data_IF_045587015680
#
_entry.id   IF_045587015680
#
_cell.length_a   1.000
_cell.length_b   1.000
_cell.length_c   1.000
_cell.angle_alpha   90.00
_cell.angle_beta   90.00
_cell.angle_gamma   90.00
#
_symmetry.space_group_name_H-M   'P 1'
#
loop_
_entity.id
_entity.type
_entity.pdbx_description
1 polymer ?
#
# COMPACT_ATOMS: atom_id res chain seq x y z
N UNK A 1 10.17 13.84 11.67
CA UNK A 1 9.48 14.35 11.72
C UNK A 1 9.48 15.64 12.56
N UNK A 2 11.02 15.82 13.28
CA UNK A 2 10.75 17.15 14.47
C UNK A 2 11.31 18.16 13.45
N UNK A 3 12.19 17.74 12.21
CA UNK A 3 12.77 18.78 11.29
C UNK A 3 11.91 19.62 9.78
N UNK A 4 10.23 19.04 10.48
CA UNK A 4 9.07 19.26 9.23
C UNK A 4 7.68 19.36 10.08
N UNK A 5 7.72 19.02 11.00
CA UNK A 5 6.55 19.75 12.08
C UNK A 5 6.16 21.13 12.37
N UNK A 6 7.39 21.89 12.42
CA UNK A 6 6.81 23.37 12.02
C UNK A 6 6.64 24.08 10.54
N UNK A 7 6.35 23.45 9.40
CA UNK A 7 6.31 23.36 8.28
C UNK A 7 5.20 23.18 7.51
N UNK A 8 4.84 23.47 6.15
CA UNK A 8 3.32 22.92 5.73
C UNK A 8 4.06 21.53 4.89
N UNK A 9 4.22 20.58 5.76
CA UNK A 9 4.68 19.26 5.23
C UNK A 9 3.51 17.84 5.28
N UNK A 10 3.98 16.76 4.35
CA UNK A 10 3.36 15.81 4.38
C UNK A 10 4.84 14.96 4.57
N UNK A 11 4.44 14.12 5.17
CA UNK A 11 6.03 12.80 5.16
C UNK A 11 4.67 11.49 4.38
N UNK A 12 5.42 10.67 3.64
CA UNK A 12 4.71 9.18 2.92
C UNK A 12 5.77 8.11 3.48
N UNK A 13 5.34 7.18 4.08
CA UNK A 13 6.95 5.77 3.98
C UNK A 13 5.79 4.79 4.10
N UNK A 14 6.51 3.80 3.43
CA UNK A 14 5.97 2.51 2.48
C UNK A 14 7.07 1.54 2.48
N UNK A 15 7.02 0.78 3.23
CA UNK A 15 8.33 -0.14 3.19
C UNK A 15 8.28 -0.75 1.38
N UNK A 16 9.48 -1.04 0.63
CA UNK A 16 9.59 -1.88 -0.07
C UNK A 16 8.90 -3.18 -0.23
N UNK A 17 8.66 -3.70 0.55
CA UNK A 17 8.16 -5.20 0.74
C UNK A 17 8.76 -5.49 2.33
N UNK A 18 7.79 -7.06 2.93
CA UNK A 18 7.57 -7.67 3.88
C UNK A 18 8.79 -8.67 4.39
N UNK A 19 8.99 -9.24 5.25
CA UNK A 19 9.61 -10.41 5.30
C UNK A 19 9.33 -11.04 6.09
N UNK A 20 9.66 -12.84 5.80
CA UNK A 20 9.72 -14.15 6.89
C UNK A 20 10.67 -13.71 7.27
N UNK A 21 10.10 -14.34 8.97
CA UNK A 21 11.42 -14.30 9.96
C UNK A 21 11.76 -15.61 10.83
N UNK A 22 12.74 -16.30 11.18
CA UNK A 22 12.96 -17.32 11.93
C UNK A 22 12.45 -17.31 13.29
N UNK A 23 11.10 -16.96 13.64
CA UNK A 23 10.13 -17.33 14.47
C UNK A 23 9.60 -18.57 15.15
N UNK A 24 10.20 -19.64 14.89
CA UNK A 24 9.96 -21.01 14.63
C UNK A 24 7.91 -21.44 14.34
N UNK A 25 7.58 -20.37 13.50
CA UNK A 25 6.24 -20.73 12.94
C UNK A 25 6.01 -21.34 11.70
N UNK A 26 7.52 -21.31 10.99
CA UNK A 26 7.67 -21.17 9.38
C UNK A 26 9.19 -21.89 9.07
N UNK A 27 9.56 -22.80 8.29
CA UNK A 27 10.45 -23.27 8.10
C UNK A 27 11.04 -22.50 6.77
N UNK A 28 10.89 -21.07 5.95
CA UNK A 28 11.40 -20.31 5.59
C UNK A 28 11.69 -19.06 6.32
N UNK A 29 12.59 -18.22 5.83
CA UNK A 29 12.72 -16.95 6.12
C UNK A 29 13.93 -16.58 4.74
N UNK A 30 13.88 -15.21 5.46
CA UNK A 30 14.05 -14.37 4.10
C UNK A 30 13.32 -13.89 3.44
N UNK A 31 12.73 -13.82 1.79
CA UNK A 31 12.21 -13.29 0.92
C UNK A 31 12.01 -13.90 -0.19
N UNK A 32 11.03 -14.15 -0.70
CA UNK A 32 10.96 -14.61 -2.62
C UNK A 32 10.04 -16.08 -2.13
N UNK A 33 9.81 -15.78 -1.19
CA UNK A 33 8.50 -16.68 -0.87
C UNK A 33 7.34 -16.90 -1.20
N UNK A 34 7.19 -16.02 -1.52
CA UNK A 34 5.36 -15.57 -2.15
C UNK A 34 4.34 -15.54 -0.61
N UNK A 35 5.04 -15.60 0.71
CA UNK A 35 4.44 -15.45 1.73
C UNK A 35 3.44 -14.04 2.37
N UNK A 36 2.11 -14.17 3.33
CA UNK A 36 1.60 -13.15 3.30
C UNK A 36 2.62 -12.11 4.37
N UNK A 37 3.72 -12.70 4.82
CA UNK A 37 4.94 -11.82 5.81
C UNK A 37 5.53 -11.13 4.65
N UNK A 38 6.07 -11.09 3.76
CA UNK A 38 6.65 -10.42 2.32
C UNK A 38 5.55 -9.18 1.83
N UNK A 39 4.07 -10.01 1.84
CA UNK A 39 3.41 -8.49 0.57
C UNK A 39 2.59 -7.59 1.75
N UNK A 40 2.28 -8.22 3.11
CA UNK A 40 1.68 -7.41 4.10
C UNK A 40 2.66 -6.37 4.96
N UNK A 41 3.10 -5.16 4.32
CA UNK A 41 3.77 -3.76 4.36
C UNK A 41 3.09 -2.76 5.08
N UNK A 42 4.30 -2.35 6.74
CA UNK A 42 3.50 -1.13 7.05
C UNK A 42 3.88 -0.07 5.69
N UNK A 43 2.63 1.25 5.94
CA UNK A 43 2.88 1.99 5.62
C UNK A 43 1.85 3.34 6.75
N UNK A 44 2.78 4.54 6.46
CA UNK A 44 2.37 5.61 7.21
C UNK A 44 2.33 6.74 6.48
N UNK A 45 1.32 7.47 6.87
CA UNK A 45 1.59 9.28 6.29
C UNK A 45 1.09 10.06 7.65
N UNK A 46 2.29 10.72 7.80
CA UNK A 46 2.41 11.86 8.78
C UNK A 46 1.91 13.34 7.95
N UNK A 47 0.96 14.46 8.83
CA UNK A 47 1.16 15.64 8.19
C UNK A 47 1.34 16.64 9.51
N UNK A 48 1.64 17.97 8.92
CA UNK A 48 2.17 18.59 9.88
C UNK A 48 0.41 19.56 10.30
N UNK A 49 0.32 20.56 11.81
CA UNK A 49 -0.76 21.21 11.51
C UNK A 49 -1.05 22.27 10.46
N UNK A 50 0.43 22.85 9.93
CA UNK A 50 0.09 23.54 8.54
C UNK A 50 -0.27 22.93 7.28
N UNK A 51 0.15 21.66 7.11
CA UNK A 51 -0.45 21.18 6.25
C UNK A 51 -2.19 20.64 5.96
N UNK A 52 -2.43 20.49 7.44
CA UNK A 52 -3.94 19.67 8.11
C UNK A 52 -5.29 21.23 7.41
N UNK A 53 -4.01 22.25 7.79
CA UNK A 53 -5.47 23.69 7.61
C UNK A 53 -5.38 23.95 5.98
N UNK A 54 -3.92 23.89 5.31
CA UNK A 54 -4.09 24.03 4.09
C UNK A 54 -5.03 23.38 3.21
N UNK A 55 -4.94 22.13 3.75
CA UNK A 55 -5.57 20.81 2.78
C UNK A 55 -6.26 19.92 3.93
N UNK A 56 -7.69 20.37 4.23
CA UNK A 56 -8.81 19.61 5.68
C UNK A 56 -8.94 18.83 5.02
N UNK A 57 -9.57 18.76 3.30
CA UNK A 57 -10.44 17.54 2.65
C UNK A 57 -9.10 16.26 2.68
N UNK A 58 -8.14 16.69 2.28
CA UNK A 58 -7.32 15.57 1.97
C UNK A 58 -6.85 14.59 3.35
N UNK A 59 -6.73 15.93 4.17
CA UNK A 59 -6.78 14.83 6.08
C UNK A 59 -8.29 14.09 6.10
N UNK A 60 -9.18 14.73 5.62
CA UNK A 60 -10.35 14.19 6.23
C UNK A 60 -10.62 12.66 5.24
N UNK A 61 -9.86 12.77 3.72
CA UNK A 61 -10.16 11.21 3.39
C UNK A 61 -9.15 10.05 3.80
N UNK A 62 -7.83 10.80 4.09
CA UNK A 62 -6.35 10.44 4.28
C UNK A 62 -7.98 9.74 6.39
N UNK A 63 -8.02 10.20 6.73
CA UNK A 63 -8.51 9.28 8.20
C UNK A 63 -9.78 8.56 8.31
N UNK A 64 -10.48 8.68 6.73
CA UNK A 64 -11.60 7.83 6.46
C UNK A 64 -11.02 6.58 5.87
N UNK A 65 -9.99 7.02 4.90
CA UNK A 65 -9.11 5.38 4.46
C UNK A 65 -7.99 5.27 5.28
N UNK A 66 -7.66 5.20 6.24
CA UNK A 66 -6.71 4.44 6.85
C UNK A 66 -6.51 3.34 6.85
N UNK A 67 -7.89 2.13 7.19
CA UNK A 67 -7.91 0.88 6.99
C UNK A 67 -8.40 0.50 5.93
N UNK A 68 -8.44 0.98 4.38
CA UNK A 68 -8.29 0.43 3.32
C UNK A 68 -7.41 0.16 2.89
N UNK A 69 -8.20 -1.26 1.86
CA UNK A 69 -6.86 -2.20 1.33
C UNK A 69 -6.58 -1.58 0.08
N UNK A 70 -4.88 -0.98 0.25
CA UNK A 70 -3.99 -0.55 -0.48
C UNK A 70 -2.60 -1.77 -0.83
N UNK A 71 -2.45 -1.32 -1.91
CA UNK A 71 -0.90 -1.39 -2.38
C UNK A 71 0.04 -0.49 -2.95
N UNK A 72 1.18 -0.49 -3.15
CA UNK A 72 1.86 0.27 -3.42
C UNK A 72 1.70 0.90 -4.84
N UNK A 73 0.42 0.34 -5.66
CA UNK A 73 -0.07 1.30 -6.95
C UNK A 73 -0.64 2.23 -6.28
N UNK A 74 -1.00 2.67 -5.19
CA UNK A 74 -1.52 3.91 -5.11
C UNK A 74 -0.26 4.87 -4.52
N UNK A 75 0.39 4.19 -4.13
CA UNK A 75 1.51 5.70 -3.62
C UNK A 75 1.56 6.46 -5.01
N UNK A 76 2.04 6.20 -6.33
CA UNK A 76 2.09 7.16 -7.29
C UNK A 76 1.10 8.44 -7.00
N UNK A 77 0.03 7.95 -6.99
CA UNK A 77 -1.06 8.88 -7.33
C UNK A 77 -1.31 9.33 -6.12
N UNK A 78 -1.23 9.02 -5.04
CA UNK A 78 -1.78 9.95 -3.66
C UNK A 78 -0.31 10.67 -3.13
N UNK A 79 1.16 10.11 -3.62
CA UNK A 79 1.80 11.34 -3.73
C UNK A 79 1.86 12.71 -4.18
N UNK A 80 1.17 12.39 -5.71
CA UNK A 80 0.69 14.06 -6.51
C UNK A 80 -0.36 14.25 -5.87
N UNK A 81 -1.22 13.76 -5.22
CA UNK A 81 -2.24 14.37 -4.46
C UNK A 81 -1.96 15.19 -3.45
N UNK A 82 -1.64 14.47 -2.67
CA UNK A 82 -0.71 14.81 -1.38
C UNK A 82 0.20 16.10 -1.55
N UNK A 83 0.87 15.76 -2.53
CA UNK A 83 1.80 17.49 -3.63
C UNK A 83 0.76 18.25 -4.12
N UNK A 84 -0.91 18.35 -4.21
CA UNK A 84 -1.42 19.44 -4.90
C UNK A 84 -1.02 19.58 -6.33
N UNK A 85 -0.77 18.41 -7.28
CA UNK A 85 0.10 18.68 -8.40
C UNK A 85 -1.22 17.99 -9.17
N UNK A 86 -1.61 18.36 -10.22
CA UNK A 86 -2.80 18.13 -11.30
C UNK A 86 -2.37 17.69 -12.47
N UNK A 87 -2.76 16.99 -13.27
CA UNK A 87 -2.03 16.66 -14.92
C UNK A 87 -3.73 16.09 -15.43
N UNK A 88 -3.76 16.05 -16.74
CA UNK A 88 -4.67 15.87 -17.37
C UNK A 88 -5.23 14.19 -17.03
N UNK A 89 -4.34 13.52 -17.20
CA UNK A 89 -4.63 12.08 -17.01
C UNK A 89 -4.71 11.24 -15.34
N UNK A 90 -4.87 12.23 -14.63
CA UNK A 90 -4.82 12.29 -13.26
C UNK A 90 -5.82 10.77 -12.69
N UNK A 91 -4.85 9.75 -11.93
CA UNK A 91 -6.04 9.31 -11.67
C UNK A 91 -6.49 9.03 -10.36
N UNK A 92 -7.39 9.82 -9.93
CA UNK A 92 -7.71 10.14 -8.11
C UNK A 92 -8.50 9.14 -7.76
N UNK A 93 -8.71 8.07 -8.69
CA UNK A 93 -9.42 7.05 -7.60
C UNK A 93 -8.45 5.82 -7.15
N UNK A 94 -7.23 6.16 -7.32
CA UNK A 94 -6.14 5.30 -6.87
C UNK A 94 -5.70 6.40 -5.75
N UNK A 95 -5.45 7.43 -5.54
CA UNK A 95 -5.38 8.46 -4.47
C UNK A 95 -6.63 8.15 -3.28
N UNK A 96 -5.44 7.75 -2.36
CA UNK A 96 -6.12 7.50 -0.65
C UNK A 96 -6.49 8.70 0.15
N UNK A 97 -6.07 10.18 -0.57
CA UNK A 97 -6.49 11.43 0.10
C UNK A 97 -7.43 11.90 -0.96
N UNK A 98 -8.00 11.25 -2.03
CA UNK A 98 -9.03 11.84 -2.79
C UNK A 98 -10.70 11.23 -2.17
N UNK A 99 -11.85 11.57 -2.59
CA UNK A 99 -12.91 11.41 -1.83
C UNK A 99 -13.08 10.40 -3.12
N UNK A 100 -12.34 10.26 -4.42
CA UNK A 100 -12.63 9.41 -5.48
C UNK A 100 -12.07 8.41 -5.63
N UNK A 101 -11.77 7.57 -4.21
CA UNK A 101 -11.23 6.27 -3.84
C UNK A 101 -11.37 4.89 -4.50
N UNK A 102 -11.30 4.45 -5.45
CA UNK A 102 -11.75 2.62 -5.71
C UNK A 102 -11.26 1.65 -4.77
N UNK A 103 -11.88 0.80 -4.29
CA UNK A 103 -10.84 -0.35 -4.57
C UNK A 103 -10.33 -1.03 -6.04
N UNK A 104 -9.20 -1.10 -5.89
CA UNK A 104 -8.43 -1.92 -7.10
C UNK A 104 -7.88 -3.29 -6.60
N UNK A 105 -8.25 -4.33 -7.70
CA UNK A 105 -7.26 -5.33 -7.49
C UNK A 105 -5.66 -5.16 -6.82
N UNK A 106 -5.51 -6.26 -5.86
CA UNK A 106 -3.93 -6.15 -5.18
C UNK A 106 -3.70 -6.77 -5.51
N UNK A 107 -2.84 -7.01 -6.30
CA UNK A 107 -2.21 -8.44 -7.42
C UNK A 107 -0.38 -8.17 -6.85
N UNK A 108 -0.02 -9.17 -6.61
CA UNK A 108 0.97 -10.02 -5.58
C UNK A 108 1.71 -10.59 -6.48
N UNK A 109 3.35 -10.34 -6.86
CA UNK A 109 4.08 -11.19 -7.57
C UNK A 109 3.99 -13.00 -6.94
N UNK A 110 3.18 -13.79 -6.83
CA UNK A 110 3.43 -15.65 -6.26
C UNK A 110 3.45 -16.27 -7.53
N UNK A 111 2.98 -17.03 -7.59
CA UNK A 111 2.64 -18.39 -8.68
C UNK A 111 1.87 -17.80 -10.10
N UNK A 112 2.19 -16.38 -10.23
CA UNK A 112 1.85 -15.41 -11.12
C UNK A 112 1.46 -14.71 -10.51
N UNK A 113 0.55 -13.25 -10.91
CA UNK A 113 0.19 -12.38 -10.46
C UNK A 113 -1.10 -12.85 -9.91
N UNK A 114 -1.07 -12.84 -8.47
CA UNK A 114 -2.15 -13.49 -7.68
C UNK A 114 -2.91 -12.47 -7.07
N UNK A 115 -4.01 -12.08 -6.97
CA UNK A 115 -5.23 -11.28 -6.40
C UNK A 115 -5.04 -11.46 -4.70
N UNK A 116 -4.65 -10.91 -4.02
CA UNK A 116 -4.15 -10.81 -2.56
C UNK A 116 -5.22 -11.10 -1.56
N UNK A 117 -6.30 -10.56 -2.71
CA UNK A 117 -7.69 -10.35 -1.49
C UNK A 117 -8.54 -12.12 -1.72
N UNK A 118 -8.42 -12.08 -2.85
CA UNK A 118 -8.86 -13.30 -2.77
C UNK A 118 -7.65 -14.79 -3.02
N UNK A 119 -7.21 -14.88 -1.88
CA UNK A 119 -6.47 -15.57 -2.22
C UNK A 119 -6.44 -16.96 -0.81
N UNK A 120 -5.92 -18.06 -0.71
CA UNK A 120 -5.64 -18.88 0.66
C UNK A 120 -4.60 -18.51 1.05
N UNK A 121 -4.00 -18.91 2.07
CA UNK A 121 -2.93 -18.68 2.76
C UNK A 121 -2.23 -20.80 2.97
N UNK A 122 -1.41 -21.13 1.95
CA UNK A 122 -0.65 -22.50 2.42
C UNK A 122 0.44 -22.91 3.33
N UNK A 123 0.03 -23.74 4.04
CA UNK A 123 1.17 -24.21 5.18
C UNK A 123 1.33 -22.83 6.07
N UNK A 124 1.86 -23.41 7.03
CA UNK A 124 2.38 -22.60 8.28
C UNK A 124 3.42 -21.45 8.01
N UNK A 125 3.80 -21.30 6.80
CA UNK A 125 4.42 -20.20 6.04
C UNK A 125 3.67 -19.40 5.24
N UNK A 126 2.16 -19.71 5.05
CA UNK A 126 1.03 -18.61 4.78
C UNK A 126 1.43 -18.50 3.30
N UNK A 127 1.93 -18.91 2.48
CA UNK A 127 2.22 -18.62 1.06
C UNK A 127 1.04 -18.49 0.58
N UNK A 128 1.01 -17.31 -0.06
CA UNK A 128 -0.19 -16.96 -1.01
C UNK A 128 -0.20 -17.25 -2.07
N UNK A 129 -1.64 -17.97 -2.10
CA UNK A 129 -2.26 -18.77 -3.42
C UNK A 129 -3.60 -18.35 -3.71
N UNK A 130 -3.90 -17.91 -5.14
CA UNK A 130 -4.95 -17.28 -5.62
C UNK A 130 -5.71 -18.04 -5.87
N UNK A 131 -7.12 -17.95 -5.44
CA UNK A 131 -8.11 -19.28 -5.46
C UNK A 131 -9.01 -19.25 -7.15
N UNK A 132 -8.60 -18.68 -7.63
CA UNK A 132 -8.70 -18.01 -9.19
C UNK A 132 -7.66 -18.76 -10.08
N UNK A 133 -7.55 -17.96 -10.83
CA UNK A 133 -6.36 -17.97 -12.25
C UNK A 133 -5.29 -17.01 -11.86
N UNK A 134 -4.77 -17.25 -11.77
CA UNK A 134 -3.09 -16.06 -11.88
C UNK A 134 -3.16 -15.61 -13.08
N UNK A 135 -2.93 -14.42 -13.68
CA UNK A 135 -2.55 -13.85 -14.85
C UNK A 135 -1.22 -13.97 -14.47
N UNK A 136 -0.64 -14.17 -16.10
CA UNK A 136 0.89 -14.33 -16.59
C UNK A 136 1.19 -13.31 -16.03
N UNK A 137 2.69 -13.87 -15.73
CA UNK A 137 3.63 -12.77 -15.87
C UNK A 137 3.98 -12.30 -17.10
N UNK A 138 4.16 -11.38 -18.02
CA UNK A 138 4.89 -11.71 -18.88
C UNK A 138 6.41 -11.07 -18.72
N UNK A 139 7.51 -12.04 -19.32
CA UNK A 139 8.88 -11.87 -19.50
C UNK A 139 9.70 -11.07 -19.74
#
# INVERSE_FOLDING_TARGET
IDRLKDKQAVLMYVSDRGQTIYDGSCNLAFHGHNTQYEFHIPGLVWYSDEYQRTYPDKVAQLQKNKKARLSTENVFHTLLDLSNIRYSTERLDYSFVSSQLKRHKRYVDSYGWSDYDNSTFRGDCREVIDKGKPLVQEK
#
